data_IF_864639197788
#
_entry.id   IF_864639197788
#
_cell.length_a   1.000
_cell.length_b   1.000
_cell.length_c   1.000
_cell.angle_alpha   90.00
_cell.angle_beta   90.00
_cell.angle_gamma   90.00
#
_symmetry.space_group_name_H-M   'P 1'
#
loop_
_entity.id
_entity.type
_entity.pdbx_description
1 polymer ?
#
# COMPACT_ATOMS: atom_id res chain seq x y z
N UNK A 1 -5.32 23.00 -0.31
CA UNK A 1 -5.28 21.82 -0.81
C UNK A 1 -3.83 21.81 -2.36
N UNK A 2 -2.83 21.36 -2.33
CA UNK A 2 -2.06 21.68 -3.14
C UNK A 2 -2.21 20.16 -4.41
N UNK A 3 -1.83 20.87 -5.36
CA UNK A 3 -1.69 20.02 -7.18
C UNK A 3 -1.30 18.75 -6.84
N UNK A 4 -1.63 17.68 -6.36
CA UNK A 4 -0.92 16.52 -6.32
C UNK A 4 -0.64 15.91 -7.77
N UNK A 5 0.20 15.04 -8.58
CA UNK A 5 0.02 14.61 -9.57
C UNK A 5 -1.37 13.66 -9.73
N UNK A 6 -2.41 13.58 -10.24
CA UNK A 6 -3.29 12.26 -10.13
C UNK A 6 -3.15 11.28 -11.36
N UNK A 7 -2.66 9.81 -10.71
CA UNK A 7 -2.87 8.87 -11.44
C UNK A 7 -3.67 8.33 -11.72
N UNK A 8 -4.18 8.20 -13.09
CA UNK A 8 -5.50 7.66 -13.65
C UNK A 8 -6.10 6.00 -13.01
N UNK A 9 -6.99 5.75 -12.46
CA UNK A 9 -7.20 4.04 -12.81
C UNK A 9 -7.29 3.53 -13.84
N UNK A 10 -7.58 4.17 -15.05
CA UNK A 10 -7.68 3.74 -16.10
C UNK A 10 -6.52 2.91 -17.27
N UNK A 11 -5.35 3.50 -16.45
CA UNK A 11 -4.18 2.51 -16.60
C UNK A 11 -4.11 1.52 -16.21
N UNK A 12 -4.53 1.18 -14.99
CA UNK A 12 -4.55 -0.24 -14.48
C UNK A 12 -5.08 -1.14 -14.83
N UNK A 13 -6.93 -0.36 -15.21
CA UNK A 13 -7.76 -0.70 -16.03
C UNK A 13 -7.43 -1.50 -17.15
N UNK A 14 -6.60 -0.58 -18.45
CA UNK A 14 -6.00 -1.19 -19.83
C UNK A 14 -5.01 -2.19 -19.71
N UNK A 15 -4.08 -2.47 -18.30
CA UNK A 15 -3.20 -3.05 -18.18
C UNK A 15 -4.20 -4.64 -17.82
N UNK A 16 -4.98 -4.79 -16.94
CA UNK A 16 -6.15 -6.14 -16.58
C UNK A 16 -6.78 -6.38 -18.08
N UNK A 17 -7.07 -4.81 -18.69
CA UNK A 17 -7.84 -5.32 -19.97
C UNK A 17 -7.31 -6.22 -21.00
N UNK A 18 -5.93 -5.61 -21.26
CA UNK A 18 -4.85 -6.53 -22.47
C UNK A 18 -4.59 -7.49 -21.77
N UNK A 19 -4.78 -8.32 -20.82
CA UNK A 19 -4.23 -9.81 -19.98
C UNK A 19 -2.98 -9.44 -19.30
N UNK A 20 -2.37 -8.22 -19.81
CA UNK A 20 -1.14 -8.06 -19.16
C UNK A 20 -0.91 -8.47 -17.51
N UNK A 21 0.09 -9.14 -16.70
CA UNK A 21 0.00 -9.19 -15.81
C UNK A 21 0.22 -7.67 -14.76
N UNK A 22 -0.27 -7.45 -13.70
CA UNK A 22 -0.15 -6.12 -13.05
C UNK A 22 1.45 -6.06 -12.17
N UNK A 23 2.01 -5.80 -13.20
CA UNK A 23 3.58 -5.88 -12.75
C UNK A 23 3.83 -3.87 -11.86
N UNK A 24 3.33 -4.63 -10.82
CA UNK A 24 3.21 -3.02 -9.57
C UNK A 24 4.65 -2.62 -9.41
N UNK A 25 6.04 -3.21 -10.14
CA UNK A 25 7.67 -2.58 -9.70
C UNK A 25 6.98 -2.02 -11.23
N UNK A 26 7.08 -1.92 -12.28
CA UNK A 26 7.11 -1.60 -13.20
C UNK A 26 5.87 -0.33 -13.46
N UNK A 27 4.76 0.08 -12.94
CA UNK A 27 4.19 1.02 -12.41
C UNK A 27 4.61 1.79 -11.80
N UNK A 28 4.92 1.21 -10.69
CA UNK A 28 5.67 2.17 -9.41
C UNK A 28 7.00 2.99 -9.92
N UNK A 29 8.00 2.54 -10.79
CA UNK A 29 8.80 2.78 -11.50
C UNK A 29 7.99 4.00 -12.39
N UNK A 30 7.41 3.46 -13.13
CA UNK A 30 6.86 4.86 -14.03
C UNK A 30 6.09 5.56 -13.57
N UNK A 31 4.94 5.38 -12.24
CA UNK A 31 5.13 7.02 -11.24
C UNK A 31 6.00 7.51 -10.70
N UNK A 32 6.81 7.09 -10.35
CA UNK A 32 8.33 8.02 -10.00
C UNK A 32 8.83 8.62 -10.94
N UNK A 33 9.06 8.11 -11.91
CA UNK A 33 9.34 9.02 -13.50
C UNK A 33 8.62 9.73 -13.45
N UNK A 34 7.34 9.80 -13.72
CA UNK A 34 6.38 10.96 -14.28
C UNK A 34 5.37 11.76 -13.22
N UNK A 35 5.24 11.39 -11.90
CA UNK A 35 4.72 12.01 -10.91
C UNK A 35 5.47 12.07 -9.66
N UNK A 36 6.97 11.27 -9.30
CA UNK A 36 8.03 11.90 -8.38
C UNK A 36 7.58 11.18 -7.34
N UNK A 37 7.80 11.49 -6.31
CA UNK A 37 8.05 10.51 -4.40
C UNK A 37 6.46 10.55 -3.92
N UNK A 38 5.64 10.99 -4.49
CA UNK A 38 4.10 11.35 -3.82
C UNK A 38 3.31 11.44 -4.42
N UNK A 39 2.64 10.71 -4.93
CA UNK A 39 1.31 10.33 -5.83
C UNK A 39 0.21 10.34 -5.08
N UNK A 40 -0.96 11.26 -5.15
CA UNK A 40 -2.27 10.34 -5.21
C UNK A 40 -2.84 9.92 -6.33
N UNK A 41 -3.68 8.57 -5.90
CA UNK A 41 -4.19 7.90 -6.73
C UNK A 41 -5.82 7.74 -5.77
N UNK A 42 -6.71 7.81 -6.91
CA UNK A 42 -7.84 7.82 -6.92
C UNK A 42 -8.40 6.65 -7.45
N UNK A 43 -8.33 5.38 -6.55
CA UNK A 43 -8.37 4.25 -6.46
C UNK A 43 -10.07 4.21 -6.04
N UNK A 44 -11.03 4.63 -6.72
CA UNK A 44 -12.20 4.57 -6.22
C UNK A 44 -12.91 2.43 -5.72
N UNK A 45 -13.47 2.48 -4.62
CA UNK A 45 -13.65 3.71 -3.86
C UNK A 45 -12.51 3.79 -2.65
N UNK A 46 -11.45 3.14 -2.74
CA UNK A 46 -10.40 3.30 -1.39
C UNK A 46 -9.18 4.22 -2.35
N UNK A 47 -9.02 5.42 -1.96
CA UNK A 47 -7.95 6.40 -2.57
C UNK A 47 -6.96 6.04 -1.34
N UNK A 48 -5.66 6.24 -2.85
CA UNK A 48 -4.39 5.50 -1.86
C UNK A 48 -3.62 7.14 -2.19
N UNK A 49 -2.62 6.88 -0.98
CA UNK A 49 -1.56 7.61 -1.55
C UNK A 49 -0.18 6.74 -1.66
N UNK A 50 0.73 7.01 -3.03
CA UNK A 50 2.05 6.01 -2.98
C UNK A 50 2.73 7.11 -3.16
N UNK A 51 3.66 6.50 -1.99
CA UNK A 51 4.66 7.17 -1.58
C UNK A 51 6.21 6.08 -1.57
N UNK A 52 7.12 6.89 -2.65
CA UNK A 52 8.40 6.24 -3.18
C UNK A 52 9.97 6.76 -2.60
N UNK A 53 9.76 8.00 -1.71
CA UNK A 53 10.66 9.03 -1.26
C UNK A 53 11.39 7.78 0.37
N UNK A 54 12.58 7.67 0.75
CA UNK A 54 13.01 7.02 1.87
C UNK A 54 12.61 7.54 2.87
N UNK A 55 12.94 8.92 3.28
CA UNK A 55 12.19 9.82 4.42
C UNK A 55 11.14 9.70 4.73
N UNK A 56 10.10 9.71 3.73
CA UNK A 56 8.75 9.53 3.90
C UNK A 56 8.34 8.16 4.17
N UNK A 57 9.20 7.09 3.89
CA UNK A 57 8.72 6.05 3.82
C UNK A 57 9.09 5.31 5.31
N UNK A 58 10.47 5.65 6.08
CA UNK A 58 10.94 5.93 7.01
C UNK A 58 9.95 6.06 8.18
N UNK A 59 9.55 7.21 7.98
CA UNK A 59 8.67 7.89 8.98
C UNK A 59 7.28 7.57 9.01
N UNK A 60 6.80 6.78 7.78
CA UNK A 60 4.86 6.19 7.86
C UNK A 60 5.47 4.67 8.38
N UNK A 61 6.36 3.92 7.89
CA UNK A 61 6.77 2.53 8.67
C UNK A 61 7.34 2.24 9.35
N UNK A 62 7.65 2.82 10.30
CA UNK A 62 9.00 3.16 11.45
C UNK A 62 8.68 4.03 12.28
N UNK A 63 8.82 5.39 12.60
CA UNK A 63 9.04 6.65 13.37
C UNK A 63 7.34 6.76 13.55
N UNK A 64 6.25 6.49 12.80
CA UNK A 64 4.92 6.68 13.20
C UNK A 64 4.30 5.59 12.51
N UNK A 65 4.66 4.40 12.74
CA UNK A 65 3.98 2.79 12.11
C UNK A 65 2.74 2.74 13.04
N UNK A 66 2.38 3.22 14.02
CA UNK A 66 1.53 3.18 15.09
C UNK A 66 0.54 4.16 14.49
N UNK A 67 0.85 5.34 13.70
CA UNK A 67 -0.49 6.25 13.04
C UNK A 67 -0.90 5.77 12.45
N UNK A 68 -0.42 4.97 11.60
CA UNK A 68 -0.75 4.20 10.15
C UNK A 68 -1.79 2.26 10.34
N UNK A 69 -2.95 2.33 10.15
CA UNK A 69 -3.62 1.45 10.20
C UNK A 69 -3.56 0.86 8.97
N UNK A 70 -3.47 -0.77 8.53
CA UNK A 70 -3.84 -1.69 7.70
C UNK A 70 -5.25 -0.94 6.97
N UNK A 71 -5.49 -0.87 5.08
CA UNK A 71 -6.40 -0.57 5.12
C UNK A 71 -7.31 -1.53 5.53
N UNK A 72 -9.01 -1.06 5.55
CA UNK A 72 -9.70 -2.04 5.60
C UNK A 72 -10.31 -2.92 4.73
N UNK A 73 -9.48 -2.94 3.32
CA UNK A 73 -9.83 -3.74 2.20
C UNK A 73 -9.13 -5.07 2.53
N UNK A 74 -7.82 -5.28 3.49
CA UNK A 74 -6.73 -6.34 3.81
C UNK A 74 -7.69 -6.89 4.68
N UNK A 75 -8.39 -6.32 5.48
CA UNK A 75 -9.27 -7.07 6.52
C UNK A 75 -10.37 -7.95 5.75
N UNK A 76 -10.99 -7.10 5.26
CA UNK A 76 -12.39 -7.87 4.25
C UNK A 76 -11.52 -8.82 3.17
N UNK A 77 -10.54 -8.90 2.41
CA UNK A 77 -9.97 -9.39 1.63
C UNK A 77 -9.10 -10.48 2.08
N UNK A 78 -8.19 -10.53 2.94
CA UNK A 78 -7.14 -11.62 3.12
C UNK A 78 -7.76 -12.23 4.37
N UNK A 79 -8.22 -11.19 5.23
CA UNK A 79 -8.75 -11.57 6.63
C UNK A 79 -9.92 -13.20 6.47
N UNK A 80 -10.76 -13.81 5.60
CA UNK A 80 -11.61 -14.18 5.26
C UNK A 80 -10.71 -15.70 4.58
N UNK A 81 -9.26 -15.22 4.85
CA UNK A 81 -8.10 -16.79 4.39
C UNK A 81 -7.23 -16.37 5.60
N UNK A 82 -7.05 -15.75 5.69
CA UNK A 82 -5.61 -15.63 7.02
C UNK A 82 -6.07 -15.51 8.34
N UNK A 83 -7.80 -15.33 8.80
CA UNK A 83 -7.97 -14.52 9.80
C UNK A 83 -7.40 -13.24 10.14
N UNK A 84 -7.23 -13.12 11.73
CA UNK A 84 -6.59 -12.21 12.00
C UNK A 84 -5.06 -12.31 12.23
N UNK A 85 -4.59 -13.35 11.05
CA UNK A 85 -3.14 -13.20 10.52
C UNK A 85 -1.88 -11.55 10.83
N UNK A 86 -0.92 -12.52 10.89
CA UNK A 86 -0.16 -10.97 10.71
C UNK A 86 0.54 -9.73 9.19
N UNK A 87 -0.62 -10.25 8.49
CA UNK A 87 -0.96 -9.01 6.86
C UNK A 87 -1.90 -8.23 7.74
N UNK A 88 -3.57 -8.96 8.53
CA UNK A 88 -4.51 -8.44 9.16
C UNK A 88 -4.45 -7.47 10.18
N UNK A 89 -4.00 -8.04 11.05
CA UNK A 89 -3.70 -7.38 12.50
C UNK A 89 -3.04 -6.10 12.62
N UNK A 90 -3.34 -5.47 13.49
CA UNK A 90 -2.41 -3.87 13.39
C UNK A 90 -2.32 -3.82 15.24
N UNK A 91 -1.27 -2.76 15.44
CA UNK A 91 -1.12 -2.67 17.20
C UNK A 91 -0.12 -3.94 17.83
N UNK A 92 -0.71 -4.02 19.35
CA UNK A 92 0.07 -5.34 20.17
C UNK A 92 -0.35 -6.12 19.93
N UNK A 93 -1.11 -7.07 19.10
CA UNK A 93 -1.84 -8.01 18.24
C UNK A 93 -1.02 -9.08 17.26
N UNK A 94 -0.59 -7.64 16.21
CA UNK A 94 0.56 -8.14 15.54
C UNK A 94 1.70 -7.59 16.48
N UNK A 95 2.45 -6.96 17.25
CA UNK A 95 3.53 -7.11 17.79
C UNK A 95 3.67 -8.81 18.67
N UNK A 96 2.94 -9.08 19.35
CA UNK A 96 2.85 -10.47 19.58
C UNK A 96 3.08 -11.75 18.65
N UNK A 97 2.24 -11.83 17.37
CA UNK A 97 2.10 -12.41 16.33
C UNK A 97 3.44 -12.32 15.64
N UNK A 98 4.14 -11.43 15.80
CA UNK A 98 5.38 -11.36 14.98
C UNK A 98 6.37 -11.47 15.82
N UNK A 99 6.62 -11.38 16.98
CA UNK A 99 7.49 -11.97 17.92
C UNK A 99 7.98 -13.36 17.79
N UNK A 100 6.83 -14.12 17.77
CA UNK A 100 6.59 -15.48 17.92
C UNK A 100 6.79 -16.07 16.50
N UNK A 101 6.57 -15.22 15.30
CA UNK A 101 7.15 -16.08 14.08
C UNK A 101 8.48 -15.41 13.63
N UNK A 102 9.35 -14.57 14.21
CA UNK A 102 11.06 -14.21 14.07
C UNK A 102 11.42 -15.17 14.70
N UNK A 103 11.98 -15.81 14.10
CA UNK A 103 13.45 -17.04 14.52
C UNK A 103 14.25 -16.16 15.02
N UNK A 104 14.82 -16.82 16.39
CA UNK A 104 15.97 -15.89 17.23
C UNK A 104 17.35 -15.88 16.22
#
# INVERSE_FOLDING_TARGET
MRDHPRFSSLDMMRATLRGEPLDLLRLAAAWKRDYGDFVYWNFFPYPAYIVSHPDLLHEILIEKADAFQKPPIYKTTLGRFLGNGLLVSDGDFWRQQRKLTQPA
#
